data_IF_644139690792
#
_entry.id   IF_644139690792
#
_cell.length_a   1.000
_cell.length_b   1.000
_cell.length_c   1.000
_cell.angle_alpha   90.00
_cell.angle_beta   90.00
_cell.angle_gamma   90.00
#
_symmetry.space_group_name_H-M   'P 1'
#
loop_
_entity.id
_entity.type
_entity.pdbx_description
1 polymer ?
#
# COMPACT_ATOMS: atom_id res chain seq x y z
N UNK A 1 -4.64 22.28 -16.07
CA UNK A 1 -6.36 22.05 -15.70
C UNK A 1 -7.02 20.96 -14.50
N UNK A 2 -5.76 20.75 -14.13
CA UNK A 2 -5.96 19.89 -12.48
C UNK A 2 -5.96 20.29 -11.58
N UNK A 3 -5.45 21.48 -11.51
CA UNK A 3 -5.47 21.98 -10.07
C UNK A 3 -6.40 23.16 -9.45
N UNK A 4 -7.23 23.55 -10.51
CA UNK A 4 -8.16 24.51 -10.46
C UNK A 4 -9.24 23.73 -9.93
N UNK A 5 -9.68 22.34 -9.28
CA UNK A 5 -10.62 21.43 -9.26
C UNK A 5 -10.08 21.04 -7.40
N UNK A 6 -8.57 21.03 -7.33
CA UNK A 6 -8.46 20.55 -6.00
C UNK A 6 -8.19 22.00 -4.95
N UNK A 7 -8.48 23.17 -5.19
CA UNK A 7 -8.22 24.39 -5.11
C UNK A 7 -9.46 24.51 -4.64
N UNK A 8 -10.91 24.50 -5.64
CA UNK A 8 -12.06 24.79 -5.20
C UNK A 8 -12.69 23.52 -4.06
N UNK A 9 -12.37 22.68 -4.39
CA UNK A 9 -12.80 21.22 -3.00
C UNK A 9 -12.23 21.60 -2.02
N UNK A 10 -11.05 22.41 -1.50
CA UNK A 10 -9.82 22.63 -0.72
C UNK A 10 -10.96 23.90 -0.01
N UNK A 11 -11.55 24.91 -0.36
CA UNK A 11 -12.45 25.83 -0.31
C UNK A 11 -13.54 25.70 0.53
N UNK A 12 -14.09 24.30 0.06
CA UNK A 12 -15.61 23.63 -0.01
C UNK A 12 -14.97 23.23 1.63
N UNK A 13 -14.13 22.22 1.16
CA UNK A 13 -13.82 21.57 2.78
C UNK A 13 -13.40 22.25 3.60
N UNK A 14 -12.65 23.44 3.83
CA UNK A 14 -12.79 24.68 4.93
C UNK A 14 -13.96 24.81 5.46
N UNK A 15 -15.04 25.59 4.31
CA UNK A 15 -16.22 25.83 5.07
C UNK A 15 -17.01 24.74 5.20
N UNK A 16 -16.92 23.86 5.71
CA UNK A 16 -17.77 22.73 6.03
C UNK A 16 -18.07 22.81 7.56
N UNK A 17 -19.22 22.98 8.09
CA UNK A 17 -19.61 22.94 9.74
C UNK A 17 -18.74 21.82 10.81
N UNK A 18 -19.11 20.31 9.72
CA UNK A 18 -18.30 19.09 10.39
C UNK A 18 -17.36 18.54 9.76
N UNK A 19 -16.51 18.29 9.59
CA UNK A 19 -15.43 17.60 8.51
C UNK A 19 -15.59 16.31 9.33
N UNK A 20 -16.03 15.31 8.75
CA UNK A 20 -15.46 13.55 9.01
C UNK A 20 -14.62 13.47 8.22
N UNK A 21 -14.38 11.91 8.53
CA UNK A 21 -13.05 11.20 8.19
C UNK A 21 -13.33 10.79 6.58
N UNK A 22 -13.89 10.39 5.98
CA UNK A 22 -14.59 10.27 4.65
C UNK A 22 -13.94 11.64 4.01
N UNK A 23 -14.50 12.48 4.61
CA UNK A 23 -14.37 13.66 4.01
C UNK A 23 -13.13 14.33 3.43
N UNK A 24 -11.84 14.36 4.97
CA UNK A 24 -10.75 13.89 4.81
C UNK A 24 -9.50 13.04 3.93
N UNK A 25 -10.04 11.72 3.83
CA UNK A 25 -9.67 11.48 3.69
C UNK A 25 -9.92 11.02 1.93
N UNK A 26 -11.04 11.24 0.91
CA UNK A 26 -11.26 12.12 0.14
C UNK A 26 -10.87 13.46 -0.52
N UNK A 27 -10.69 14.45 0.39
CA UNK A 27 -9.28 15.56 -0.42
C UNK A 27 -8.04 14.96 -0.41
N UNK A 28 -7.45 14.14 0.70
CA UNK A 28 -6.16 13.30 0.64
C UNK A 28 -6.30 12.39 -0.51
N UNK A 29 -7.12 11.32 -1.13
CA UNK A 29 -7.05 11.34 -2.55
C UNK A 29 -7.02 11.58 -3.24
N UNK A 30 -7.77 13.08 -3.37
CA UNK A 30 -8.11 13.79 -4.34
C UNK A 30 -6.75 14.35 -4.62
N UNK A 31 -6.14 15.17 -3.92
CA UNK A 31 -4.49 15.63 -3.92
C UNK A 31 -3.57 14.69 -4.49
N UNK A 32 -3.70 13.60 -4.34
CA UNK A 32 -2.57 12.36 -4.28
C UNK A 32 -2.54 11.96 -5.79
N UNK A 33 -3.79 11.74 -6.41
CA UNK A 33 -4.38 11.40 -7.69
C UNK A 33 -4.08 12.88 -9.04
N UNK A 34 -3.67 14.14 -8.15
CA UNK A 34 -3.34 14.87 -8.71
C UNK A 34 -1.98 15.10 -8.58
N UNK A 35 -1.05 14.71 -8.08
CA UNK A 35 0.58 14.45 -7.35
C UNK A 35 1.05 15.66 -7.00
N UNK A 36 -0.04 16.39 -6.24
CA UNK A 36 0.08 17.60 -5.11
C UNK A 36 0.58 17.16 -3.57
N UNK A 37 1.79 15.81 -3.44
CA UNK A 37 1.46 15.26 -2.13
C UNK A 37 1.58 16.17 -1.43
N UNK A 38 2.71 17.36 -1.26
CA UNK A 38 2.56 18.19 -0.05
C UNK A 38 1.55 18.94 0.62
N UNK A 39 0.14 18.67 -0.73
CA UNK A 39 -1.14 19.32 -0.05
C UNK A 39 -1.71 18.13 0.81
N UNK A 40 -2.13 16.93 0.16
CA UNK A 40 -2.28 15.71 0.55
C UNK A 40 -1.15 15.21 1.78
N UNK A 41 -0.05 15.82 2.18
CA UNK A 41 0.25 15.47 3.52
C UNK A 41 -0.11 16.18 4.69
N UNK A 42 -0.04 18.02 4.22
CA UNK A 42 -0.30 18.97 5.15
C UNK A 42 -1.96 18.39 5.49
N UNK A 43 -2.67 18.08 4.33
CA UNK A 43 -4.08 17.29 5.02
C UNK A 43 -4.02 15.74 6.20
N UNK A 44 -3.18 15.54 6.10
CA UNK A 44 -3.08 14.09 6.84
C UNK A 44 -2.83 14.70 7.97
N UNK A 45 -1.67 15.73 8.11
CA UNK A 45 -1.12 16.13 9.21
C UNK A 45 -2.26 16.64 10.25
N UNK A 46 -2.97 17.43 9.61
CA UNK A 46 -4.44 18.35 10.43
C UNK A 46 -4.94 17.26 11.06
N UNK A 47 -5.10 16.15 10.05
CA UNK A 47 -6.61 15.22 10.57
C UNK A 47 -6.68 15.05 12.06
N UNK A 48 -7.71 15.20 12.72
CA UNK A 48 -7.67 15.63 14.15
C UNK A 48 -7.75 13.61 14.92
N UNK A 49 -7.82 13.15 14.14
CA UNK A 49 -7.59 11.57 14.12
C UNK A 49 -7.33 10.98 12.86
N UNK A 50 -6.67 9.80 12.41
CA UNK A 50 -6.44 9.13 11.25
C UNK A 50 -6.50 7.42 11.59
N UNK A 51 -7.23 7.36 10.60
CA UNK A 51 -7.60 5.77 10.59
C UNK A 51 -6.60 4.97 9.38
N UNK A 52 -7.05 3.66 9.37
CA UNK A 52 -6.61 2.63 8.64
C UNK A 52 -6.49 3.34 6.56
N UNK A 53 -7.30 3.99 6.57
CA UNK A 53 -8.10 4.61 5.78
C UNK A 53 -7.22 5.84 4.87
N UNK A 54 -6.76 6.71 6.02
CA UNK A 54 -6.15 7.47 5.52
C UNK A 54 -4.95 7.61 5.51
N UNK A 55 -4.14 6.60 6.51
CA UNK A 55 -2.74 5.96 6.31
C UNK A 55 -2.53 5.44 5.16
N UNK A 56 -3.44 4.54 4.75
CA UNK A 56 -3.67 3.81 3.18
C UNK A 56 -3.06 5.03 2.27
N UNK A 57 -4.20 5.60 2.12
CA UNK A 57 -4.18 6.41 0.67
C UNK A 57 -3.20 7.35 0.81
N UNK A 58 -2.24 7.87 1.94
CA UNK A 58 -1.00 8.59 1.67
C UNK A 58 -0.09 7.94 1.93
N UNK A 59 0.58 6.68 2.05
CA UNK A 59 1.27 5.32 1.43
C UNK A 59 1.68 5.22 0.05
N UNK A 60 -0.44 4.76 -0.20
CA UNK A 60 -0.32 4.44 -1.64
C UNK A 60 0.01 5.47 -2.73
N UNK A 61 0.28 7.12 -2.23
CA UNK A 61 0.67 8.19 -2.76
C UNK A 61 1.72 8.47 -3.38
N UNK A 62 2.18 8.26 -1.60
CA UNK A 62 3.96 8.11 -1.87
C UNK A 62 4.70 6.68 -3.25
N UNK A 63 3.73 6.07 -2.65
CA UNK A 63 4.43 4.76 -3.59
C UNK A 63 4.26 4.82 -5.14
N UNK A 64 3.28 6.00 -5.51
CA UNK A 64 2.83 6.50 -7.13
C UNK A 64 3.45 7.45 -7.24
N UNK A 65 3.70 8.21 -6.45
CA UNK A 65 4.64 9.62 -6.78
C UNK A 65 6.18 9.98 -6.56
N UNK A 66 6.97 8.26 -6.63
CA UNK A 66 8.36 7.83 -6.66
C UNK A 66 9.08 8.54 -5.15
N UNK A 67 8.05 8.94 -4.42
CA UNK A 67 8.42 9.04 -2.98
C UNK A 67 8.57 7.40 -2.03
N UNK A 68 9.91 6.49 -2.53
CA UNK A 68 9.84 4.85 -1.65
C UNK A 68 10.10 5.46 -0.13
N UNK A 69 11.29 6.47 0.42
CA UNK A 69 11.87 6.33 1.82
C UNK A 69 10.39 7.00 2.47
N UNK A 70 9.42 8.13 1.88
CA UNK A 70 8.25 8.54 2.48
C UNK A 70 7.35 7.35 2.92
N UNK A 71 6.92 6.56 1.72
CA UNK A 71 5.82 5.97 2.12
C UNK A 71 6.42 4.70 2.88
N UNK A 72 7.78 4.08 2.96
CA UNK A 72 8.42 3.23 4.10
C UNK A 72 8.38 3.66 5.40
N UNK A 73 9.17 4.91 5.60
CA UNK A 73 8.34 6.13 6.98
C UNK A 73 7.25 5.81 7.60
N UNK A 74 5.93 6.00 6.52
CA UNK A 74 5.16 6.20 6.92
C UNK A 74 4.36 4.50 7.18
N UNK A 75 4.64 3.42 6.65
CA UNK A 75 4.19 2.59 6.95
C UNK A 75 5.01 1.79 8.24
N UNK A 76 6.31 1.90 8.53
CA UNK A 76 6.87 1.92 9.59
C UNK A 76 6.21 3.37 11.10
N UNK A 77 5.63 4.23 10.72
CA UNK A 77 5.48 5.16 11.85
C UNK A 77 3.60 4.33 12.21
N UNK A 78 2.71 3.78 10.87
CA UNK A 78 1.10 3.19 11.19
C UNK A 78 1.72 1.96 11.98
N UNK A 79 2.65 1.07 12.11
CA UNK A 79 3.02 0.25 12.82
C UNK A 79 3.39 0.54 14.09
N UNK A 80 4.13 1.45 13.81
CA UNK A 80 4.95 1.55 15.67
C UNK A 80 3.29 2.05 16.55
N UNK A 81 2.36 2.80 16.01
CA UNK A 81 1.11 3.85 16.04
C UNK A 81 0.54 2.47 16.73
N UNK A 82 0.67 0.94 15.93
CA UNK A 82 -0.62 -0.39 16.23
C UNK A 82 -1.35 -0.30 15.53
N UNK A 83 -1.47 0.88 14.25
CA UNK A 83 -2.86 0.90 13.40
C UNK A 83 -2.20 -0.60 12.31
N UNK A 84 -3.31 -1.50 12.35
CA UNK A 84 -3.02 -2.61 11.48
C UNK A 84 -2.95 -1.97 9.85
N UNK A 85 -2.15 -2.06 8.77
CA UNK A 85 -2.11 -1.78 7.61
C UNK A 85 -3.44 -2.94 6.52
N UNK A 86 -4.21 -2.27 5.80
CA UNK A 86 -4.67 -3.44 5.01
C UNK A 86 -4.01 -3.76 3.60
N UNK A 87 -4.88 -4.29 3.07
CA UNK A 87 -4.18 -4.99 1.84
C UNK A 87 -3.70 -3.63 0.94
N UNK A 88 -4.11 -3.04 0.76
CA UNK A 88 -3.67 -1.71 -0.35
C UNK A 88 -2.05 -1.06 0.44
N UNK A 89 -2.24 -0.19 1.93
CA UNK A 89 -1.19 -0.14 2.39
C UNK A 89 0.28 -1.33 1.96
N UNK A 90 -0.22 -2.26 2.56
CA UNK A 90 0.89 -3.74 2.22
C UNK A 90 1.15 -3.66 0.88
N UNK A 91 0.47 -4.03 -0.16
CA UNK A 91 0.73 -4.02 -2.06
C UNK A 91 1.36 -2.37 -2.21
N UNK A 92 1.33 -1.29 -1.85
CA UNK A 92 2.05 -0.28 -1.87
C UNK A 92 3.08 -0.40 -1.66
N UNK A 93 3.63 -1.07 -0.23
CA UNK A 93 5.13 -0.62 0.16
C UNK A 93 5.76 -2.06 -0.40
N UNK A 94 5.21 -3.17 -0.98
CA UNK A 94 5.86 -4.57 -1.41
C UNK A 94 6.61 -4.16 -2.33
N UNK A 95 5.66 -3.02 -3.45
CA UNK A 95 5.99 -2.59 -4.25
C UNK A 95 6.56 -1.53 -4.60
N UNK A 96 6.73 -0.96 -3.76
CA UNK A 96 8.41 -0.09 -3.27
C UNK A 96 9.26 -0.87 -3.02
N UNK A 97 9.37 -2.03 -2.17
CA UNK A 97 10.21 -2.90 -2.22
C UNK A 97 10.63 -3.59 -3.15
N UNK A 98 10.18 -4.06 -4.18
CA UNK A 98 10.11 -4.79 -5.46
C UNK A 98 11.45 -3.51 -6.39
N UNK A 99 10.79 -2.40 -6.50
CA UNK A 99 11.63 -1.37 -7.49
C UNK A 99 12.60 -1.00 -6.95
N UNK A 100 12.91 -0.69 -5.57
CA UNK A 100 14.24 -1.15 -5.09
C UNK A 100 15.12 -1.66 -4.37
N UNK A 101 14.64 -3.03 -5.17
CA UNK A 101 15.41 -4.27 -4.59
C UNK A 101 15.47 -4.03 -2.79
N UNK A 102 14.94 -3.36 -2.48
CA UNK A 102 14.70 -3.24 -0.46
C UNK A 102 14.63 -4.74 -0.07
N UNK A 103 14.91 -5.79 -0.52
CA UNK A 103 14.61 -7.29 0.51
C UNK A 103 14.74 -7.15 1.27
N UNK A 104 15.59 -6.78 2.55
CA UNK A 104 15.07 -7.26 3.70
C UNK A 104 14.08 -6.41 4.13
N UNK A 105 13.48 -5.20 3.71
CA UNK A 105 12.46 -4.17 4.01
C UNK A 105 11.20 -4.95 3.64
N UNK A 106 10.88 -6.15 2.42
CA UNK A 106 10.21 -6.64 1.81
C UNK A 106 10.10 -7.92 2.57
N UNK A 107 11.06 -8.35 3.52
CA UNK A 107 10.87 -9.75 4.69
C UNK A 107 10.55 -9.37 5.17
N UNK A 108 10.44 -7.88 6.30
CA UNK A 108 9.98 -7.68 7.01
C UNK A 108 8.50 -7.40 7.08
N UNK A 109 8.35 -6.64 5.70
CA UNK A 109 6.17 -7.04 5.83
C UNK A 109 5.80 -8.42 5.21
N UNK A 110 6.94 -9.27 4.29
CA UNK A 110 6.62 -10.74 4.94
C UNK A 110 5.94 -11.18 5.86
N UNK A 111 7.13 -11.39 6.81
CA UNK A 111 6.78 -11.66 8.30
C UNK A 111 5.47 -10.96 9.49
N UNK A 112 5.54 -9.66 8.99
CA UNK A 112 4.20 -8.90 9.41
C UNK A 112 2.76 -9.74 8.86
N UNK A 113 2.97 -10.17 7.80
CA UNK A 113 1.67 -10.57 7.34
C UNK A 113 1.32 -11.71 7.55
N UNK A 114 2.64 -12.66 7.84
CA UNK A 114 2.19 -14.25 8.63
C UNK A 114 1.79 -13.77 9.95
N UNK A 115 2.78 -12.55 10.77
CA UNK A 115 2.14 -12.90 12.47
C UNK A 115 1.32 -11.76 12.56
N UNK A 116 0.46 -11.06 12.07
CA UNK A 116 -1.15 -10.90 12.06
C UNK A 116 -1.77 -11.46 11.53
N UNK A 117 -1.44 -12.74 10.99
CA UNK A 117 -2.36 -13.42 10.11
C UNK A 117 -3.48 -13.16 8.98
N UNK A 118 -2.52 -11.92 8.33
CA UNK A 118 -3.54 -11.21 7.26
C UNK A 118 -3.79 -12.49 6.07
N UNK A 119 -5.03 -12.51 5.83
CA UNK A 119 -5.06 -13.05 4.53
C UNK A 119 -4.24 -12.96 3.31
N UNK A 120 -4.06 -14.15 2.93
CA UNK A 120 -2.99 -14.23 2.15
C UNK A 120 -3.92 -14.34 0.59
N UNK A 121 -4.51 -13.38 0.30
CA UNK A 121 -5.39 -13.88 -1.02
C UNK A 121 -3.92 -13.21 -2.23
N UNK A 122 -4.52 -13.31 -3.34
CA UNK A 122 -3.92 -13.10 -4.70
C UNK A 122 -3.25 -11.96 -4.81
N UNK A 123 -3.73 -10.63 -4.10
CA UNK A 123 -3.22 -9.66 -4.26
C UNK A 123 -2.11 -9.33 -3.69
N UNK A 124 -2.23 -9.87 -2.26
CA UNK A 124 -0.79 -9.95 -1.47
C UNK A 124 0.11 -10.58 -2.04
N UNK A 125 -0.31 -11.96 -2.71
CA UNK A 125 0.67 -13.16 -2.78
C UNK A 125 1.56 -12.65 -3.54
N UNK A 126 0.89 -12.16 -4.99
CA UNK A 126 1.26 -11.42 -6.03
C UNK A 126 2.16 -10.70 -5.97
N UNK A 127 2.31 -9.65 -4.95
CA UNK A 127 2.68 -8.58 -4.66
C UNK A 127 3.65 -8.98 -3.98
N UNK A 128 4.02 -10.06 -3.02
CA UNK A 128 5.07 -11.28 -2.89
C UNK A 128 6.11 -11.47 -3.55
N UNK A 129 5.28 -12.48 -4.63
CA UNK A 129 6.10 -13.10 -5.73
C UNK A 129 7.00 -11.80 -6.74
N UNK A 130 6.32 -10.59 -6.75
CA UNK A 130 6.84 -10.01 -7.67
C UNK A 130 8.35 -9.05 -6.91
N UNK A 131 7.99 -8.71 -5.42
CA UNK A 131 8.91 -8.44 -4.33
C UNK A 131 10.13 -9.37 -4.95
N UNK A 132 9.89 -10.22 -4.19
CA UNK A 132 10.95 -11.38 -3.86
C UNK A 132 11.93 -11.84 -5.27
N UNK A 133 11.03 -11.86 -6.92
CA UNK A 133 11.79 -12.31 -7.45
C UNK A 133 12.55 -10.98 -8.36
N UNK A 134 11.96 -9.66 -8.39
CA UNK A 134 12.66 -8.47 -8.56
C UNK A 134 13.84 -8.17 -7.64
N UNK A 135 13.42 -8.36 -6.19
CA UNK A 135 14.59 -8.85 -5.31
C UNK A 135 15.52 -9.64 -5.36
N UNK A 136 15.62 -10.88 -6.47
CA UNK A 136 16.35 -11.52 -6.58
C UNK A 136 16.62 -12.98 -5.77
N UNK A 137 15.71 -12.89 -4.76
CA UNK A 137 15.07 -13.70 -3.52
C UNK A 137 14.11 -15.08 -4.53
N UNK A 138 14.65 -15.82 -5.92
CA UNK A 138 13.64 -17.01 -6.01
C UNK A 138 13.53 -17.92 -5.89
N UNK A 139 13.75 -18.44 -5.29
CA UNK A 139 13.66 -19.43 -3.60
C UNK A 139 12.22 -18.91 -3.26
N UNK A 140 12.17 -17.76 -2.34
CA UNK A 140 11.03 -17.32 -1.95
C UNK A 140 10.22 -16.98 -2.41
N UNK A 141 10.10 -16.40 -4.13
CA UNK A 141 8.90 -15.83 -4.40
C UNK A 141 8.28 -17.67 -5.15
N UNK A 142 8.95 -18.41 -5.29
CA UNK A 142 8.13 -20.05 -5.89
C UNK A 142 7.28 -20.51 -4.84
N UNK A 143 8.10 -20.10 -3.03
CA UNK A 143 7.73 -20.83 -1.74
C UNK A 143 6.02 -20.35 -1.87
N UNK A 144 6.40 -19.00 -2.07
CA UNK A 144 4.86 -18.00 -2.03
C UNK A 144 3.56 -18.18 -2.86
N UNK A 145 4.22 -18.56 -4.27
CA UNK A 145 3.50 -19.01 -5.34
C UNK A 145 2.66 -20.18 -5.12
N UNK A 146 3.82 -21.31 -5.12
CA UNK A 146 3.35 -22.38 -4.22
C UNK A 146 2.10 -22.70 -3.48
N UNK A 147 2.38 -21.81 -2.15
CA UNK A 147 1.41 -21.91 -1.02
C UNK A 147 -0.05 -20.89 -1.59
N UNK A 148 -0.28 -20.12 -2.44
CA UNK A 148 -0.92 -19.86 -3.70
C UNK A 148 -1.83 -20.73 -4.40
N UNK A 149 -1.43 -21.59 -4.81
CA UNK A 149 -2.09 -22.90 -5.65
C UNK A 149 -2.66 -23.88 -4.81
N UNK A 150 -3.90 -23.87 -4.83
CA UNK A 150 -4.86 -24.99 -4.30
C UNK A 150 -3.67 -26.27 -4.29
N UNK A 151 -3.33 -27.02 -3.38
CA UNK A 151 -2.25 -28.44 -3.30
C UNK A 151 -3.94 -29.63 -3.55
N UNK A 152 -4.30 -29.51 -5.27
CA UNK A 152 -5.04 -30.15 -5.80
C UNK A 152 -5.27 -29.92 -7.09
N UNK A 153 -5.02 -29.42 -8.12
CA UNK A 153 -4.88 -29.09 -9.23
C UNK A 153 -3.90 -30.12 -9.53
N UNK A 154 -3.74 -31.12 -9.87
CA UNK A 154 -3.02 -31.91 -11.02
C UNK A 154 -3.54 -31.90 -12.04
N UNK A 155 -2.68 -30.70 -12.62
CA UNK A 155 -2.45 -31.05 -14.14
C UNK A 155 -1.70 -31.70 -14.55
N UNK A 156 -2.32 -33.51 -14.47
CA UNK A 156 -2.17 -34.86 -14.53
C UNK A 156 -1.88 -34.54 -16.01
N UNK A 157 -0.34 -35.06 -16.06
CA UNK A 157 0.24 -36.44 -17.03
C UNK A 157 -0.03 -36.57 -18.30
N UNK A 158 -1.27 -35.38 -19.03
CA UNK A 158 -1.64 -35.82 -20.07
C UNK A 158 -1.44 -35.08 -21.57
N UNK A 159 0.04 -35.22 -21.83
CA UNK A 159 0.59 -34.65 -23.07
C UNK A 159 1.84 -35.54 -22.94
N UNK A 160 1.94 -37.04 -23.15
CA UNK A 160 2.88 -37.97 -23.72
C UNK A 160 1.85 -38.53 -24.42
N UNK A 161 1.47 -38.19 -25.83
CA UNK A 161 1.86 -38.94 -27.28
C UNK A 161 1.68 -37.95 -28.39
#
# INVERSE_FOLDING_TARGET
MKSGYTDAARELFDKMPNQNMESWNTMISGYAKCQQLDMARELFDDMPAKNVVSWSAMITAYAQGDCPFEALSLFEEMRRLDVTPNCAAVGSVLSVCSQMGALEQGRQVHSYIETNKMNMDPTIGTALIDMYAKCGCIDRAVKVFDALVPKGTTWGAGCLI
#
